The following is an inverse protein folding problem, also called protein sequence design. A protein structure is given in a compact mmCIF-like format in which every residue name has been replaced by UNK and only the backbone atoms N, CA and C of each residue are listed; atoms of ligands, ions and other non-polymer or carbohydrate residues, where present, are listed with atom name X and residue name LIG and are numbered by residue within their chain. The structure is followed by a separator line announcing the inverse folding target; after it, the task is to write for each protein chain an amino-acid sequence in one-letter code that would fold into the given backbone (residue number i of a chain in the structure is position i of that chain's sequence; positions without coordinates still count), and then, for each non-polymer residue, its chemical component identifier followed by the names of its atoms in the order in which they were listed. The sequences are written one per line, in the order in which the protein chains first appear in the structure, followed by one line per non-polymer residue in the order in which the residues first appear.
data_IF_900835061643
#
_entry.id   IF_900835061643
#
_cell.length_a   1.000
_cell.length_b   1.000
_cell.length_c   1.000
_cell.angle_alpha   90.00
_cell.angle_beta   90.00
_cell.angle_gamma   90.00
#
_symmetry.space_group_name_H-M   'P 1'
#
loop_
_entity.id
_entity.type
_entity.pdbx_description
1 polymer ?
#
# COMPACT_ATOMS: atom_id res chain seq x y z
N UNK A 1 22.28 23.52 6.63
CA UNK A 1 21.96 22.66 5.17
C UNK A 1 21.86 21.39 5.15
N UNK A 2 21.94 20.38 5.90
CA UNK A 2 21.30 19.31 6.59
C UNK A 2 20.24 19.16 6.17
N UNK A 3 19.30 19.44 7.16
CA UNK A 3 17.68 19.60 7.39
C UNK A 3 17.25 19.87 5.37
N UNK A 4 17.75 20.49 4.71
CA UNK A 4 17.23 20.97 3.75
C UNK A 4 17.49 19.48 2.87
N UNK A 5 18.84 18.78 2.49
CA UNK A 5 19.05 17.79 2.22
C UNK A 5 18.16 16.20 2.49
N UNK A 6 18.00 16.19 3.40
CA UNK A 6 17.07 15.69 4.29
C UNK A 6 15.70 15.59 4.06
N UNK A 7 15.02 16.91 3.70
CA UNK A 7 13.74 17.01 3.25
C UNK A 7 13.81 16.08 2.13
N UNK A 8 14.57 16.41 1.30
CA UNK A 8 14.73 15.90 -0.63
C UNK A 8 14.84 14.53 -0.32
N UNK A 9 15.60 14.03 -0.05
CA UNK A 9 15.91 12.33 0.84
C UNK A 9 14.45 11.83 0.53
N UNK A 10 13.61 12.17 2.06
CA UNK A 10 12.30 12.16 3.02
C UNK A 10 11.48 12.06 1.55
N UNK A 11 11.32 13.10 0.77
CA UNK A 11 10.22 12.97 -0.21
C UNK A 11 10.39 12.22 -1.49
N UNK A 12 11.97 12.02 -1.71
CA UNK A 12 11.97 11.15 -2.71
C UNK A 12 11.76 9.78 -2.19
N UNK A 13 12.07 8.90 -1.32
CA UNK A 13 12.08 7.79 -0.54
C UNK A 13 10.16 7.94 -0.74
N UNK A 14 9.67 8.80 0.24
CA UNK A 14 8.62 8.34 -0.05
C UNK A 14 7.20 8.40 -1.07
N UNK A 15 7.83 9.52 -2.05
CA UNK A 15 7.13 9.18 -3.09
C UNK A 15 7.40 8.11 -4.45
N UNK A 16 8.56 7.65 -3.96
CA UNK A 16 8.99 6.23 -4.80
C UNK A 16 8.27 5.28 -3.67
N UNK A 17 8.31 5.11 -2.87
CA UNK A 17 7.35 4.11 -2.01
C UNK A 17 6.03 4.40 -2.59
N UNK A 18 5.31 5.51 -2.56
CA UNK A 18 4.07 5.98 -3.35
C UNK A 18 3.24 5.53 -3.98
N UNK A 19 4.36 6.11 -5.22
CA UNK A 19 4.44 5.38 -6.48
C UNK A 19 4.19 3.44 -6.70
N UNK A 20 5.13 2.86 -5.82
CA UNK A 20 5.16 1.90 -6.40
C UNK A 20 3.54 1.12 -5.78
N UNK A 21 3.42 1.46 -4.48
CA UNK A 21 1.74 1.48 -3.80
C UNK A 21 0.90 1.46 -4.67
N UNK A 22 0.38 2.71 -5.82
CA UNK A 22 -0.46 3.17 -6.40
C UNK A 22 -0.28 2.42 -8.12
N UNK A 23 1.11 1.94 -8.11
CA UNK A 23 0.80 1.08 -9.55
C UNK A 23 0.57 -0.26 -8.90
N UNK A 24 0.99 -0.77 -7.72
CA UNK A 24 0.55 -2.36 -7.34
C UNK A 24 -0.67 -1.83 -7.02
N UNK A 25 -1.45 -0.92 -6.65
CA UNK A 25 -2.93 -1.07 -6.77
C UNK A 25 -3.91 -1.13 -8.11
N UNK A 26 -3.29 -0.25 -8.58
CA UNK A 26 -3.91 0.20 -9.91
C UNK A 26 -3.87 -1.57 -10.76
N UNK A 27 -2.47 -1.70 -10.89
CA UNK A 27 -2.15 -3.39 -11.04
C UNK A 27 -3.10 -4.34 -11.05
N UNK A 28 -3.15 -4.46 -9.63
CA UNK A 28 -4.04 -5.08 -9.17
C UNK A 28 -5.69 -4.95 -9.09
N UNK A 29 -5.95 -4.00 -8.98
CA UNK A 29 -7.72 -3.73 -9.91
C UNK A 29 -8.42 -4.29 -10.94
N UNK A 30 -6.89 -3.57 -11.94
CA UNK A 30 -7.13 -3.93 -12.96
C UNK A 30 -7.17 -5.35 -13.21
N UNK A 31 -5.95 -6.08 -13.06
CA UNK A 31 -6.26 -7.56 -12.93
C UNK A 31 -7.34 -8.30 -12.70
N UNK A 32 -8.03 -7.56 -11.35
CA UNK A 32 -8.80 -8.64 -10.95
C UNK A 32 -9.98 -7.85 -11.89
N UNK A 33 -10.44 -7.07 -12.53
CA UNK A 33 -11.44 -6.80 -12.98
C UNK A 33 -11.58 -7.52 -14.53
N UNK A 34 -10.53 -8.24 -15.34
CA UNK A 34 -9.80 -8.26 -16.51
C UNK A 34 -9.52 -9.73 -16.29
N UNK A 35 -9.09 -10.56 -15.16
CA UNK A 35 -8.99 -11.57 -15.29
C UNK A 35 -9.95 -12.57 -14.33
N UNK A 36 -10.07 -14.00 -14.63
CA UNK A 36 -11.76 -14.63 -13.91
C UNK A 36 -10.56 -14.87 -12.60
N UNK A 37 -9.46 -15.56 -12.41
CA UNK A 37 -8.65 -16.06 -10.85
C UNK A 37 -7.03 -15.84 -11.15
N UNK A 38 -7.13 -13.95 -10.63
CA UNK A 38 -6.13 -13.06 -10.24
C UNK A 38 -5.32 -13.10 -9.00
N UNK A 39 -6.16 -13.36 -7.66
CA UNK A 39 -5.67 -13.05 -6.35
C UNK A 39 -4.65 -13.27 -5.44
N UNK A 40 -4.84 -14.60 -6.04
CA UNK A 40 -3.55 -15.11 -5.50
C UNK A 40 -2.22 -14.53 -5.74
N UNK A 41 -1.75 -13.99 -6.49
CA UNK A 41 -0.48 -12.79 -6.93
C UNK A 41 -0.31 -11.68 -7.08
N UNK A 42 -1.68 -10.92 -7.03
CA UNK A 42 -1.64 -9.55 -7.11
C UNK A 42 -2.04 -8.51 -5.73
N UNK A 43 -2.79 -9.32 -5.25
CA UNK A 43 -3.48 -9.35 -3.60
C UNK A 43 -1.88 -9.11 -2.64
N UNK A 44 -1.40 -10.49 -3.01
CA UNK A 44 -0.08 -11.38 -2.28
C UNK A 44 0.93 -10.13 -1.87
N UNK A 45 1.66 -9.37 -3.59
CA UNK A 45 2.16 -8.76 -3.71
C UNK A 45 1.96 -6.98 -2.42
N UNK A 46 1.04 -6.71 -3.05
CA UNK A 46 0.43 -5.82 -1.89
C UNK A 46 0.34 -5.86 -0.67
N UNK A 47 0.48 -6.83 0.33
CA UNK A 47 0.28 -7.09 1.29
C UNK A 47 1.61 -7.20 1.70
N UNK A 48 2.50 -7.63 0.93
CA UNK A 48 4.08 -7.56 1.32
C UNK A 48 4.38 -6.58 1.21
N UNK A 49 4.15 -5.34 0.49
CA UNK A 49 4.67 -4.44 0.19
C UNK A 49 4.36 -3.39 1.23
N UNK A 50 2.93 -3.65 1.76
CA UNK A 50 2.29 -3.02 2.73
C UNK A 50 2.81 -3.51 4.16
N UNK A 51 3.95 -4.44 4.17
CA UNK A 51 4.13 -4.78 5.57
C UNK A 51 4.29 -4.12 6.71
N UNK A 52 3.70 -3.52 7.81
CA UNK A 52 3.19 -4.81 8.48
C UNK A 52 2.09 -4.76 8.20
N UNK A 53 1.37 -3.63 7.58
CA UNK A 53 -0.25 -2.99 8.10
C UNK A 53 -0.90 -4.28 6.66
N UNK A 54 -0.73 -4.24 5.98
CA UNK A 54 -0.94 -5.74 5.00
C UNK A 54 -1.20 -6.44 5.41
N UNK A 55 -0.07 -6.94 6.53
CA UNK A 55 -0.79 -8.74 7.09
C UNK A 55 -1.81 -8.49 7.79
N UNK A 56 -1.81 -7.01 8.55
CA UNK A 56 -2.98 -7.03 9.52
C UNK A 56 -4.25 -7.11 9.35
N UNK A 57 -4.37 -6.14 7.45
CA UNK A 57 -5.70 -5.80 6.50
C UNK A 57 -5.70 -7.12 6.60
N UNK A 58 -4.62 -8.31 5.77
CA UNK A 58 -5.32 -9.70 5.49
C UNK A 58 -5.82 -10.62 6.15
N UNK A 59 -5.20 -10.35 7.72
CA UNK A 59 -5.78 -11.33 8.98
C UNK A 59 -6.95 -11.06 9.08
N UNK A 60 -7.18 -10.03 8.80
CA UNK A 60 -8.72 -9.14 9.02
C UNK A 60 -9.62 -9.61 8.24
N UNK A 61 -9.40 -10.27 7.00
CA UNK A 61 -10.23 -9.58 5.85
C UNK A 61 -10.70 -11.61 5.68
N UNK A 62 -10.33 -12.35 6.78
CA UNK A 62 -10.99 -13.48 6.69
C UNK A 62 -12.40 -13.25 7.64
N UNK A 63 -12.83 -12.59 8.20
CA UNK A 63 -13.48 -12.35 8.72
C UNK A 63 -14.27 -11.67 8.49
N UNK A 64 -14.40 -10.91 7.31
CA UNK A 64 -15.14 -9.57 6.67
C UNK A 64 -16.24 -10.97 6.14
N UNK A 65 -17.80 -10.86 6.31
CA UNK A 65 -18.65 -11.49 6.01
C UNK A 65 -19.41 -11.59 4.24
N UNK A 66 -19.18 -12.66 3.67
CA UNK A 66 -19.92 -13.02 2.08
C UNK A 66 -19.75 -11.69 1.62
N UNK A 67 -21.33 -10.97 2.03
CA UNK A 67 -21.38 -9.38 0.94
C UNK A 67 -20.70 -8.61 1.23
N UNK A 68 -19.59 -8.54 1.80
CA UNK A 68 -18.87 -7.41 1.51
C UNK A 68 -17.15 -8.08 1.48
N UNK A 69 -17.26 -8.76 1.31
CA UNK A 69 -15.55 -9.71 0.91
C UNK A 69 -15.43 -9.52 -0.26
N UNK A 70 -15.54 -7.65 -1.36
CA UNK A 70 -15.25 -7.62 -2.24
C UNK A 70 -13.85 -7.73 -2.59
N UNK A 71 -12.83 -8.60 -3.39
CA UNK A 71 -11.57 -8.08 -3.42
C UNK A 71 -11.00 -6.87 -4.42
N UNK A 72 -11.60 -6.04 -4.58
CA UNK A 72 -11.40 -4.91 -4.90
C UNK A 72 -11.12 -3.55 -3.91
N UNK A 73 -12.33 -4.22 -2.59
CA UNK A 73 -12.40 -3.16 -1.19
C UNK A 73 -11.23 -3.58 -0.65
N UNK A 74 -10.70 -5.12 -0.69
CA UNK A 74 -9.39 -5.43 -0.17
C UNK A 74 -8.00 -4.82 -0.34
N UNK A 75 -7.91 -4.30 -2.17
CA UNK A 75 -7.00 -3.96 -3.06
C UNK A 75 -6.68 -2.09 -2.31
N UNK A 76 -8.19 -1.66 -2.25
CA UNK A 76 -8.68 -0.31 -1.89
C UNK A 76 -7.76 -0.45 -0.54
N UNK A 77 -7.92 -0.97 0.99
CA UNK A 77 -7.46 -0.69 1.90
C UNK A 77 -6.24 -1.22 2.03
N UNK A 78 -5.68 -2.09 1.03
CA UNK A 78 -3.94 -2.54 0.99
C UNK A 78 -3.10 -0.83 0.32
N UNK A 79 -3.90 -0.94 -0.38
CA UNK A 79 -3.20 0.50 -1.26
C UNK A 79 -3.63 1.85 -0.10
N UNK A 80 -4.58 2.07 0.04
CA UNK A 80 -4.63 2.96 1.66
C UNK A 80 -3.73 2.93 2.43
N UNK A 81 -3.96 1.83 3.43
CA UNK A 81 -2.80 1.75 4.02
C UNK A 81 -0.94 1.57 3.73
N UNK A 82 -0.84 1.49 2.26
CA UNK A 82 0.73 1.68 2.21
C UNK A 82 0.57 2.85 1.59
N UNK A 83 -0.43 3.96 1.26
CA UNK A 83 -0.07 5.55 1.59
C UNK A 83 0.07 5.83 2.63
N UNK A 84 -0.86 5.71 4.15
CA UNK A 84 -0.82 6.25 5.47
C UNK A 84 1.03 5.94 5.68
N UNK A 85 1.65 4.22 4.85
CA UNK A 85 3.03 4.49 5.32
C UNK A 85 4.35 5.22 4.87
N UNK A 86 4.01 5.50 3.94
CA UNK A 86 4.44 6.36 2.96
C UNK A 86 4.59 7.78 3.60
N UNK A 87 3.22 8.29 3.87
CA UNK A 87 3.11 9.30 4.57
C UNK A 87 4.01 9.63 5.81
N UNK A 88 3.65 8.30 6.78
CA UNK A 88 4.41 7.81 8.01
C UNK A 88 6.06 8.06 7.95
N UNK A 89 6.19 7.79 6.79
CA UNK A 89 7.94 7.09 6.01
C UNK A 89 8.75 8.62 5.64
N UNK A 90 7.45 9.54 5.19
CA UNK A 90 8.15 11.02 5.08
C UNK A 90 8.17 12.09 6.48
N UNK A 91 7.40 11.54 7.17
CA UNK A 91 7.26 12.43 8.58
C UNK A 91 8.36 12.18 9.21
N UNK A 92 9.01 10.82 8.93
CA UNK A 92 10.33 9.91 10.35
C UNK A 92 11.43 10.54 9.23
N UNK A 93 11.52 10.73 8.62
CA UNK A 93 12.64 11.04 7.41
C UNK A 93 13.02 12.07 7.22
N UNK A 94 12.05 13.09 7.30
CA UNK A 94 12.22 14.56 7.33
C UNK A 94 12.53 15.03 8.80
N UNK A 95 12.66 14.25 9.61
CA UNK A 95 12.52 14.64 11.42
C UNK A 95 12.30 15.88 11.52
N UNK A 96 12.09 16.38 13.30
CA UNK A 96 11.13 17.16 13.84
C UNK A 96 11.95 18.68 13.36
N UNK A 97 11.28 19.36 13.12
CA UNK A 97 11.15 20.85 12.85
C UNK A 97 11.99 21.97 13.69
#
# INVERSE_FOLDING_TARGET
MAGHRNGRVAAALAGAYAALVLLLGAVSAITLLTVQDPILLSGVALMVVTFPLGTLIWWGWDVVPPPLDDPVLLVGLLTGAGLLQSYVLWRVLRGPR
#
